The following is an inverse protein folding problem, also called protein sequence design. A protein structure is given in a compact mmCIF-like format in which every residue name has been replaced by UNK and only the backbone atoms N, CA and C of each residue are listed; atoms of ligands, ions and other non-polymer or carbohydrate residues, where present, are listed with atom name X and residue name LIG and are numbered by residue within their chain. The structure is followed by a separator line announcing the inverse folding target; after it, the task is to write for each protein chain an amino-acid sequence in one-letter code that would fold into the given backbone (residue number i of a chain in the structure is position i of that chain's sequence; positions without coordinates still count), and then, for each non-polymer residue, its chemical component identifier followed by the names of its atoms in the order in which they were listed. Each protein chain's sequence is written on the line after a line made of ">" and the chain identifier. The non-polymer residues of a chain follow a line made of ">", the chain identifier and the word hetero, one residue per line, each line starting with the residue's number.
data_IF_649219273223
#
_entry.id   IF_649219273223
#
_cell.length_a   1.000
_cell.length_b   1.000
_cell.length_c   1.000
_cell.angle_alpha   90.00
_cell.angle_beta   90.00
_cell.angle_gamma   90.00
#
_symmetry.space_group_name_H-M   'P 1'
#
loop_
_entity.id
_entity.type
_entity.pdbx_description
1 polymer ?
#
# COMPACT_ATOMS: atom_id res chain seq x y z
N UNK A 1 -7.05 8.97 -0.06
CA UNK A 1 -5.75 7.45 -0.29
C UNK A 1 -5.09 7.71 1.27
N UNK A 2 -4.94 9.09 2.07
CA UNK A 2 -3.93 9.04 3.19
C UNK A 2 -4.06 7.89 4.45
N UNK A 3 -5.76 7.39 4.11
CA UNK A 3 -5.89 6.43 5.51
C UNK A 3 -5.60 5.12 4.84
N UNK A 4 -5.82 4.83 3.52
CA UNK A 4 -5.91 3.26 3.14
C UNK A 4 -4.83 2.97 3.23
N UNK A 5 -3.65 3.62 2.44
CA UNK A 5 -2.13 2.76 2.31
C UNK A 5 -1.77 2.70 3.51
N UNK A 6 -1.59 3.82 4.81
CA UNK A 6 -0.69 2.85 6.20
C UNK A 6 -1.93 1.91 6.64
N UNK A 7 -3.22 2.07 6.09
CA UNK A 7 -3.86 0.18 6.17
C UNK A 7 -3.55 -0.92 5.72
N UNK A 8 -3.24 -0.65 4.74
CA UNK A 8 -2.55 -1.62 3.91
C UNK A 8 -1.32 -2.05 3.82
N UNK A 9 -0.41 -0.90 4.43
CA UNK A 9 0.64 -1.06 4.69
C UNK A 9 1.38 -1.89 5.98
N UNK A 10 0.46 -1.51 6.92
CA UNK A 10 0.18 -2.39 8.68
C UNK A 10 0.07 -3.76 7.95
N UNK A 11 -1.15 -3.88 7.30
CA UNK A 11 -1.48 -5.63 6.77
C UNK A 11 -0.70 -6.11 6.19
N UNK A 12 0.10 -5.25 5.26
CA UNK A 12 1.50 -6.27 4.34
C UNK A 12 2.49 -6.47 5.51
N UNK A 13 2.44 -5.75 6.42
CA UNK A 13 3.76 -5.80 7.40
C UNK A 13 4.76 -5.18 6.79
N UNK A 14 4.87 -3.87 5.77
CA UNK A 14 5.55 -2.89 5.29
C UNK A 14 5.90 -2.52 6.43
N UNK A 15 7.17 -2.71 7.08
CA UNK A 15 7.82 -2.11 8.36
C UNK A 15 9.24 -1.39 7.68
N UNK A 16 9.16 -0.20 8.72
CA UNK A 16 11.08 0.17 8.23
C UNK A 16 12.22 -0.48 8.90
N UNK A 17 11.84 -1.87 9.23
CA UNK A 17 12.70 -3.22 9.34
C UNK A 17 13.22 -3.54 7.97
N UNK A 18 11.62 -3.83 7.28
CA UNK A 18 11.49 -4.51 5.93
C UNK A 18 12.32 -3.64 5.12
N UNK A 19 12.52 -2.34 5.27
CA UNK A 19 13.52 -0.85 4.39
C UNK A 19 14.87 -1.24 4.43
N UNK A 20 15.33 -1.37 6.23
CA UNK A 20 16.36 -1.67 6.00
C UNK A 20 17.38 -3.09 5.62
N UNK A 21 16.58 -4.15 6.08
CA UNK A 21 16.71 -5.79 5.39
C UNK A 21 16.59 -5.99 3.86
N UNK A 22 15.80 -5.40 3.34
CA UNK A 22 15.08 -5.60 2.15
C UNK A 22 14.70 -4.22 1.80
N UNK A 23 15.70 -2.73 1.05
CA UNK A 23 14.86 -2.40 0.39
C UNK A 23 13.82 -2.08 -0.50
N UNK A 24 14.29 -2.87 -1.56
CA UNK A 24 13.31 -3.46 -3.05
C UNK A 24 12.24 -3.92 -2.87
N UNK A 25 12.37 -4.81 -1.61
CA UNK A 25 11.03 -5.76 -0.92
C UNK A 25 9.96 -4.66 -0.74
N UNK A 26 10.72 -3.53 -0.13
CA UNK A 26 10.09 -2.43 0.59
C UNK A 26 9.23 -1.73 -0.70
N UNK A 27 9.95 -0.90 -1.55
CA UNK A 27 9.51 -0.02 -2.43
C UNK A 27 8.22 -1.31 -3.50
N UNK A 28 8.71 -2.34 -3.38
CA UNK A 28 7.53 -3.47 -3.94
C UNK A 28 6.20 -3.23 -3.65
N UNK A 29 6.06 -3.27 -2.18
CA UNK A 29 4.94 -3.74 -1.43
C UNK A 29 4.47 -2.36 -1.43
N UNK A 30 5.30 -1.59 -1.25
CA UNK A 30 4.65 0.21 -1.14
C UNK A 30 4.05 0.52 -2.35
N UNK A 31 4.66 -0.04 -3.14
CA UNK A 31 3.73 0.34 -4.40
C UNK A 31 2.58 -0.62 -4.92
N UNK A 32 2.35 -1.82 -4.06
CA UNK A 32 1.56 -2.54 -4.22
C UNK A 32 -0.06 -2.28 -3.30
N UNK A 33 0.70 -1.49 -2.16
CA UNK A 33 -0.53 -1.01 -1.56
C UNK A 33 -1.20 0.58 -2.02
N UNK A 34 -0.24 1.15 -2.62
CA UNK A 34 -0.60 2.35 -3.59
C UNK A 34 -1.54 2.37 -4.82
N UNK A 35 -1.09 0.76 -5.39
CA UNK A 35 -1.76 0.69 -6.76
C UNK A 35 -3.16 -0.08 -6.12
N UNK A 36 -2.88 -0.82 -5.16
CA UNK A 36 -4.38 -1.29 -3.93
C UNK A 36 -5.52 -0.09 -3.56
N UNK A 37 -4.64 1.05 -3.49
CA UNK A 37 -5.35 1.71 -2.73
C UNK A 37 -6.44 2.67 -3.92
N UNK A 38 -5.42 3.25 -4.88
CA UNK A 38 -6.14 3.41 -6.38
C UNK A 38 -7.09 2.74 -6.75
N UNK A 39 -7.27 1.33 -6.46
CA UNK A 39 -8.01 0.41 -7.18
C UNK A 39 -9.39 0.33 -6.51
N UNK A 40 -9.01 0.75 -4.92
CA UNK A 40 -10.26 0.66 -4.29
C UNK A 40 -10.87 2.27 -3.88
N UNK A 41 -10.50 3.03 -4.61
CA UNK A 41 -11.06 4.59 -4.44
C UNK A 41 -11.44 4.67 -6.44
N UNK A 42 -11.04 3.86 -7.48
CA UNK A 42 -11.60 4.05 -8.31
C UNK A 42 -12.79 2.68 -8.56
N UNK A 43 -12.99 2.01 -7.88
CA UNK A 43 -14.73 1.26 -7.71
C UNK A 43 -15.34 2.02 -7.06
N UNK A 44 -14.94 2.99 -6.20
CA UNK A 44 -16.26 3.62 -5.22
C UNK A 44 -16.32 4.68 -6.04
N UNK A 45 -15.45 5.28 -6.99
CA UNK A 45 -16.01 6.60 -8.22
C UNK A 45 -16.88 5.83 -9.13
N UNK A 46 -16.88 4.86 -9.83
CA UNK A 46 -17.43 3.80 -10.93
C UNK A 46 -19.05 3.42 -9.92
N UNK A 47 -18.89 3.44 -8.99
CA UNK A 47 -20.48 2.49 -8.61
C UNK A 47 -21.32 3.81 -7.84
N UNK A 48 -20.86 4.90 -7.74
CA UNK A 48 -21.70 6.03 -7.57
C UNK A 48 -22.26 6.98 -8.79
#
# INVERSE_FOLDING_TARGET
>A
MELIVPELAKRNGVTEQLKAENQMEWVRQTNACTAQAEAIVKFELIYD
#
